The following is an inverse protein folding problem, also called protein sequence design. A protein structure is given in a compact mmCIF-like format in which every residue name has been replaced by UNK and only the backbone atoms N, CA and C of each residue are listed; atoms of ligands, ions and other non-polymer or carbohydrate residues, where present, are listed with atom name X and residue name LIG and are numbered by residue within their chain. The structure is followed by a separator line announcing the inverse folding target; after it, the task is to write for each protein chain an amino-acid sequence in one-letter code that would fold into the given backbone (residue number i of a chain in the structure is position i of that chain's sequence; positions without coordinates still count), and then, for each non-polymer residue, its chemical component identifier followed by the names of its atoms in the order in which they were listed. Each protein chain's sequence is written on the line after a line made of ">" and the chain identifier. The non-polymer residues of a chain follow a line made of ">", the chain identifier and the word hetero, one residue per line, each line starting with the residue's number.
data_IF_360923683480
#
_entry.id   IF_360923683480
#
_cell.length_a   1.000
_cell.length_b   1.000
_cell.length_c   1.000
_cell.angle_alpha   90.00
_cell.angle_beta   90.00
_cell.angle_gamma   90.00
#
_symmetry.space_group_name_H-M   'P 1'
#
loop_
_entity.id
_entity.type
_entity.pdbx_description
1 polymer ?
#
# COMPACT_ATOMS: atom_id res chain seq x y z
N UNK A 1 -10.15 1.09 -20.30
CA UNK A 1 -9.27 0.54 -21.07
C UNK A 1 -8.48 -0.79 -20.80
N UNK A 2 -7.77 -1.37 -21.59
CA UNK A 2 -6.65 -2.63 -21.36
C UNK A 2 -5.81 -2.02 -20.37
N UNK A 3 -5.54 -3.34 -19.26
CA UNK A 3 -4.58 -2.87 -18.58
C UNK A 3 -2.74 -2.88 -19.65
N UNK A 4 -2.04 -2.41 -19.09
CA UNK A 4 -1.15 -1.72 -19.39
C UNK A 4 -0.51 -3.01 -20.05
N UNK A 5 0.43 -3.08 -21.47
CA UNK A 5 1.37 -3.94 -21.68
C UNK A 5 3.08 -3.79 -21.55
N UNK A 6 2.91 -2.51 -20.96
CA UNK A 6 4.33 -2.32 -20.79
C UNK A 6 5.27 -3.04 -19.87
N UNK A 7 6.50 -3.41 -20.17
CA UNK A 7 7.64 -4.35 -19.27
C UNK A 7 7.93 -2.90 -18.14
N UNK A 8 7.71 -3.73 -16.98
CA UNK A 8 8.37 -3.09 -15.53
C UNK A 8 9.80 -3.10 -16.06
N UNK A 9 11.04 -3.21 -16.79
CA UNK A 9 12.43 -2.45 -17.51
C UNK A 9 12.04 -1.06 -18.17
N UNK A 10 10.77 -1.22 -18.54
CA UNK A 10 10.26 0.22 -19.44
C UNK A 10 10.23 1.27 -18.65
N UNK A 11 9.56 0.86 -17.71
CA UNK A 11 9.32 1.87 -16.43
C UNK A 11 9.83 2.97 -16.44
N UNK A 12 9.70 4.34 -15.80
CA UNK A 12 10.49 5.64 -15.34
C UNK A 12 9.36 5.96 -14.08
N UNK A 13 9.33 5.25 -12.67
CA UNK A 13 8.58 5.34 -12.00
C UNK A 13 9.00 6.98 -11.52
N UNK A 14 8.04 7.39 -10.62
CA UNK A 14 7.84 8.92 -9.93
C UNK A 14 6.94 8.59 -8.61
N UNK A 15 7.52 8.12 -7.74
CA UNK A 15 7.75 7.81 -6.33
C UNK A 15 6.43 9.69 -5.47
N UNK A 16 5.72 9.03 -5.00
CA UNK A 16 4.97 10.30 -4.96
C UNK A 16 4.03 10.43 -3.86
N UNK A 17 3.44 11.33 -2.56
CA UNK A 17 2.75 11.25 -1.59
C UNK A 17 1.44 12.45 -2.00
N UNK A 18 0.15 11.82 -1.94
CA UNK A 18 -1.09 12.36 -2.73
C UNK A 18 -0.95 14.17 -2.03
N UNK A 19 -0.94 13.67 -0.72
CA UNK A 19 -1.51 14.95 0.24
C UNK A 19 0.03 15.84 -0.50
N UNK A 20 1.25 15.65 -0.14
CA UNK A 20 2.69 16.31 -0.32
C UNK A 20 2.48 16.77 -1.38
N UNK A 21 2.35 16.15 -2.62
CA UNK A 21 2.93 16.83 -3.79
C UNK A 21 1.82 18.01 -4.35
N UNK A 22 1.18 18.14 -3.81
CA UNK A 22 0.20 19.19 -4.29
C UNK A 22 0.08 20.54 -3.27
N UNK A 23 0.30 20.42 -1.72
CA UNK A 23 -0.06 21.06 -0.51
C UNK A 23 0.44 22.52 -0.98
N UNK A 24 1.33 22.35 -1.09
CA UNK A 24 2.40 24.24 -0.79
C UNK A 24 1.45 24.74 -1.94
N UNK A 25 1.51 26.34 -1.68
CA UNK A 25 0.67 27.38 -2.41
C UNK A 25 1.69 27.12 -3.94
N UNK A 26 2.35 26.90 -4.26
CA UNK A 26 3.25 27.22 -5.25
C UNK A 26 2.67 26.01 -6.40
N UNK A 27 2.11 25.08 -5.76
CA UNK A 27 1.81 24.09 -6.97
C UNK A 27 0.58 24.66 -7.73
N UNK A 28 -0.57 25.68 -7.47
CA UNK A 28 -1.35 26.63 -8.08
C UNK A 28 -2.57 25.53 -8.44
N UNK A 29 -2.41 24.45 -7.54
CA UNK A 29 -4.11 23.57 -8.26
C UNK A 29 -5.58 24.40 -6.95
N UNK A 30 -6.09 23.83 -8.03
CA UNK A 30 -7.32 24.34 -6.66
C UNK A 30 -7.80 23.67 -5.72
N UNK A 31 -7.56 22.05 -5.55
CA UNK A 31 -7.66 21.35 -4.37
C UNK A 31 -6.66 20.50 -3.83
N UNK A 32 -5.41 21.56 -3.17
CA UNK A 32 -4.20 20.83 -2.67
C UNK A 32 -4.63 19.55 -1.66
N UNK A 33 -3.95 18.89 -1.85
CA UNK A 33 -3.24 17.40 -0.92
C UNK A 33 -4.18 16.45 -1.45
N UNK A 34 -4.56 16.63 -2.18
CA UNK A 34 -6.12 16.07 -2.87
C UNK A 34 -5.76 14.72 -4.30
N UNK A 35 -6.78 13.67 -4.44
CA UNK A 35 -6.38 13.32 -5.82
C UNK A 35 -6.66 14.02 -7.25
N UNK A 36 -8.11 14.99 -6.91
CA UNK A 36 -8.43 15.89 -7.42
C UNK A 36 -7.21 17.11 -7.66
N UNK A 37 -6.52 17.36 -6.90
CA UNK A 37 -5.23 18.28 -7.24
C UNK A 37 -4.37 17.52 -7.78
N UNK A 38 -3.75 16.42 -7.63
CA UNK A 38 -3.13 15.09 -8.17
C UNK A 38 -3.06 15.56 -10.02
N UNK A 39 -4.61 15.22 -10.26
CA UNK A 39 -5.48 15.24 -11.20
C UNK A 39 -4.39 16.18 -12.24
N UNK A 40 -5.04 17.49 -11.62
CA UNK A 40 -4.17 19.02 -12.04
C UNK A 40 -2.71 19.10 -12.47
N UNK A 41 -1.93 18.17 -12.04
CA UNK A 41 -0.06 17.82 -12.12
C UNK A 41 -0.30 16.87 -13.55
N UNK A 42 -0.91 16.37 -14.17
CA UNK A 42 -1.15 15.17 -15.31
C UNK A 42 -0.15 15.70 -16.10
N UNK A 43 -0.43 16.96 -16.49
CA UNK A 43 0.86 17.75 -17.71
C UNK A 43 1.68 17.84 -17.18
N UNK A 44 2.24 18.40 -15.75
CA UNK A 44 3.30 18.24 -15.49
C UNK A 44 4.19 16.94 -15.49
N UNK A 45 3.68 15.88 -14.83
CA UNK A 45 4.39 14.19 -14.93
C UNK A 45 4.17 13.74 -15.85
N UNK A 46 3.69 14.57 -17.21
CA UNK A 46 3.98 13.76 -18.63
C UNK A 46 5.36 14.90 -19.19
N UNK A 47 5.32 15.98 -18.83
CA UNK A 47 6.68 17.11 -19.23
C UNK A 47 7.55 16.40 -18.82
N UNK A 48 7.72 16.23 -17.33
CA UNK A 48 8.58 15.26 -17.15
C UNK A 48 9.15 14.10 -17.23
N UNK A 49 8.27 13.62 -18.20
CA UNK A 49 8.93 12.25 -19.18
C UNK A 49 8.41 11.12 -18.61
N UNK A 50 7.68 10.90 -17.11
CA UNK A 50 7.83 9.36 -16.39
C UNK A 50 6.74 9.17 -17.22
N UNK A 51 6.60 7.74 -16.84
CA UNK A 51 5.31 6.89 -17.68
C UNK A 51 4.44 5.90 -16.86
N UNK A 52 5.08 6.01 -15.02
CA UNK A 52 4.29 5.23 -14.37
C UNK A 52 4.44 6.69 -12.97
N UNK A 53 3.47 6.18 -12.02
CA UNK A 53 3.40 7.10 -10.47
C UNK A 53 3.33 6.23 -9.76
N UNK A 54 3.89 5.69 -8.33
CA UNK A 54 3.99 5.22 -7.28
C UNK A 54 3.47 5.83 -6.60
N UNK A 55 1.83 5.70 -6.20
CA UNK A 55 1.66 6.36 -4.72
C UNK A 55 1.45 6.06 -3.39
N UNK A 56 2.22 6.94 -2.88
CA UNK A 56 3.01 6.12 -1.28
C UNK A 56 1.35 5.72 -0.72
N UNK A 57 1.28 5.25 0.47
CA UNK A 57 0.12 4.82 0.82
C UNK A 57 -1.32 5.30 0.99
N UNK A 58 -1.87 4.89 0.17
CA UNK A 58 -3.44 5.44 -0.04
C UNK A 58 -4.82 5.21 0.48
N UNK A 59 -4.30 3.47 0.92
CA UNK A 59 -5.50 2.85 2.13
C UNK A 59 -5.78 3.49 2.84
N UNK A 60 -6.95 3.70 3.76
CA UNK A 60 -7.74 4.40 5.09
C UNK A 60 -6.84 4.17 6.46
N UNK A 61 -6.23 5.11 6.76
CA UNK A 61 -5.72 5.18 7.52
C UNK A 61 -5.80 6.62 8.43
N UNK A 62 -5.74 6.40 9.95
CA UNK A 62 -5.87 7.43 10.76
C UNK A 62 -4.91 8.53 10.91
N UNK A 63 -5.25 9.56 10.25
CA UNK A 63 -4.09 10.71 10.65
C UNK A 63 -4.36 11.34 11.80
N UNK A 64 -5.16 10.81 12.94
CA UNK A 64 -4.62 11.44 14.35
C UNK A 64 -4.01 10.63 15.10
N UNK A 65 -4.01 9.38 14.67
CA UNK A 65 -3.46 8.15 15.67
C UNK A 65 -1.98 8.90 16.45
N UNK A 66 -1.06 9.34 15.63
CA UNK A 66 -0.02 10.14 16.17
C UNK A 66 0.00 11.23 16.04
N UNK A 67 -0.48 12.07 15.95
CA UNK A 67 -0.87 13.51 15.56
C UNK A 67 0.05 14.66 17.29
N UNK A 68 0.90 15.54 16.63
CA UNK A 68 1.48 16.23 17.93
C UNK A 68 1.63 17.46 17.43
N UNK A 69 1.41 18.29 18.15
CA UNK A 69 2.08 19.64 17.74
C UNK A 69 3.13 20.15 18.54
N UNK A 70 3.46 20.98 16.97
CA UNK A 70 4.81 21.57 17.40
C UNK A 70 5.16 22.83 16.78
N UNK A 71 5.51 23.69 17.90
CA UNK A 71 5.40 25.32 18.15
C UNK A 71 3.69 25.63 17.33
N UNK A 72 2.96 25.06 18.21
CA UNK A 72 1.43 25.47 18.00
C UNK A 72 0.79 25.01 16.84
N UNK A 73 1.85 24.34 15.92
CA UNK A 73 0.73 24.16 14.85
C UNK A 73 0.59 22.37 15.11
N UNK A 74 -1.11 21.85 14.89
CA UNK A 74 -1.15 20.40 14.88
C UNK A 74 -0.41 19.80 13.62
N UNK A 75 0.50 18.86 14.01
CA UNK A 75 1.33 17.83 12.88
C UNK A 75 0.49 16.27 12.63
N UNK A 76 -0.17 15.81 11.48
CA UNK A 76 -0.75 14.66 11.57
C UNK A 76 0.11 13.71 10.91
N UNK A 77 0.02 12.39 11.02
CA UNK A 77 0.45 11.42 10.21
C UNK A 77 0.66 11.57 9.09
N UNK A 78 1.46 11.49 8.31
CA UNK A 78 1.47 12.01 7.58
C UNK A 78 2.13 10.79 6.59
N UNK A 79 2.53 9.88 6.47
CA UNK A 79 3.18 8.81 5.53
C UNK A 79 1.90 7.83 5.20
N UNK A 80 1.03 7.25 5.56
CA UNK A 80 0.25 6.47 5.58
C UNK A 80 0.44 5.06 5.71
N UNK A 81 1.76 4.57 6.31
CA UNK A 81 1.78 3.16 6.39
C UNK A 81 1.68 2.89 7.77
N UNK A 82 0.08 2.91 8.10
CA UNK A 82 -0.54 2.44 9.28
C UNK A 82 -2.45 2.11 9.00
N UNK A 83 -2.56 1.39 8.05
CA UNK A 83 -3.62 0.98 7.54
C UNK A 83 -4.68 0.89 8.51
N UNK A 84 -5.71 1.44 8.10
CA UNK A 84 -6.63 0.56 9.00
C UNK A 84 -8.07 -0.18 8.48
N UNK A 85 -8.30 0.07 6.91
CA UNK A 85 -8.67 -0.22 6.26
C UNK A 85 -8.21 -0.55 4.86
N UNK A 86 -8.60 -1.71 4.47
CA UNK A 86 -7.38 -2.44 3.14
C UNK A 86 -8.50 -1.89 2.03
N UNK A 87 -9.30 -2.01 2.10
CA UNK A 87 -10.42 -1.72 0.75
C UNK A 87 -11.54 -0.27 0.35
N UNK A 88 -10.59 0.73 1.03
CA UNK A 88 -11.02 1.86 0.68
C UNK A 88 -10.06 2.47 0.88
N UNK A 89 -9.84 3.90 -0.05
CA UNK A 89 -8.83 5.00 -0.16
C UNK A 89 -9.15 5.49 0.96
N UNK A 90 -8.19 6.68 1.64
CA UNK A 90 -8.18 7.61 2.80
C UNK A 90 -9.14 8.81 2.35
N UNK A 91 -10.23 8.91 2.99
CA UNK A 91 -10.76 9.92 2.86
C UNK A 91 -10.05 11.40 3.17
N UNK A 92 -9.22 11.84 3.48
CA UNK A 92 -8.96 12.53 4.05
C UNK A 92 -7.92 13.06 2.74
N UNK A 93 -7.92 12.41 1.52
CA UNK A 93 -7.66 12.62 0.19
C UNK A 93 -8.57 13.00 -0.38
N UNK A 94 -9.72 13.07 -0.61
CA UNK A 94 -10.94 14.07 -1.32
C UNK A 94 -10.86 15.54 -1.22
N UNK A 95 -11.21 15.86 -2.15
CA UNK A 95 -11.60 17.41 -2.28
C UNK A 95 -12.62 18.10 -1.51
N UNK A 96 -13.52 16.94 -1.47
CA UNK A 96 -15.16 17.25 -0.65
C UNK A 96 -14.72 15.81 0.91
N UNK A 97 -16.15 16.54 1.59
CA UNK A 97 -16.38 15.50 2.61
C UNK A 97 -17.41 15.37 2.46
N UNK A 98 -17.69 14.38 1.17
CA UNK A 98 -18.83 13.79 0.64
C UNK A 98 -18.68 12.11 0.88
N UNK A 99 -20.25 11.23 0.47
CA UNK A 99 -19.65 10.17 0.93
C UNK A 99 -19.39 9.49 -0.21
N UNK A 100 -18.23 8.71 -0.38
CA UNK A 100 -17.69 8.00 -1.59
C UNK A 100 -16.77 9.21 -2.10
N UNK A 101 -16.62 10.29 -2.00
CA UNK A 101 -15.70 11.18 -2.50
C UNK A 101 -14.55 10.78 -3.15
N UNK A 102 -13.81 10.38 -2.33
CA UNK A 102 -12.36 9.34 -2.26
C UNK A 102 -11.99 8.00 -3.27
N UNK A 103 -13.13 7.85 -3.24
CA UNK A 103 -13.13 6.50 -4.09
C UNK A 103 -13.60 7.21 -5.74
N UNK A 104 -14.42 8.17 -5.70
CA UNK A 104 -14.58 8.65 -6.98
C UNK A 104 -13.62 9.38 -7.89
N UNK A 105 -13.01 10.31 -6.87
CA UNK A 105 -11.61 11.32 -7.06
C UNK A 105 -10.35 10.36 -8.02
N UNK A 106 -10.08 9.19 -7.09
CA UNK A 106 -9.14 8.22 -7.23
C UNK A 106 -9.31 7.84 -8.79
N UNK A 107 -10.66 7.03 -8.65
CA UNK A 107 -11.17 6.61 -10.38
C UNK A 107 -11.13 7.67 -11.60
N UNK A 108 -11.20 8.45 -11.10
CA UNK A 108 -11.36 9.74 -12.19
C UNK A 108 -9.75 10.19 -12.66
N UNK A 109 -8.85 9.99 -11.47
CA UNK A 109 -7.43 10.42 -11.14
C UNK A 109 -6.64 8.92 -12.01
N UNK A 110 -7.09 8.08 -12.00
CA UNK A 110 -6.23 6.65 -12.65
C UNK A 110 -6.77 6.51 -14.28
N UNK A 111 -8.19 7.13 -13.96
CA UNK A 111 -8.05 7.09 -15.47
C UNK A 111 -7.92 8.18 -16.59
N UNK A 112 -7.34 9.37 -15.98
CA UNK A 112 -7.26 10.35 -16.25
C UNK A 112 -5.50 10.52 -16.71
N UNK A 113 -4.57 9.55 -15.70
CA UNK A 113 -3.58 8.94 -15.75
C UNK A 113 -3.55 8.44 -16.99
N UNK A 114 -4.15 7.29 -16.94
CA UNK A 114 -3.99 5.94 -18.37
C UNK A 114 -4.18 6.74 -19.55
N UNK A 115 -4.88 7.53 -19.78
CA UNK A 115 -5.51 8.64 -20.95
C UNK A 115 -4.33 8.97 -21.05
N UNK A 116 -3.00 9.68 -20.58
CA UNK A 116 -2.08 10.60 -20.67
C UNK A 116 -0.39 9.02 -20.43
N UNK A 117 -1.12 8.47 -20.77
CA UNK A 117 -0.15 6.93 -21.22
C UNK A 117 0.73 6.81 -19.88
N UNK A 118 0.42 7.31 -18.49
CA UNK A 118 0.88 7.12 -16.81
C UNK A 118 0.35 5.60 -16.20
N UNK A 119 1.12 4.52 -15.91
CA UNK A 119 0.79 3.70 -14.97
C UNK A 119 0.29 4.26 -13.67
N UNK A 120 -0.41 3.53 -12.96
CA UNK A 120 -0.76 3.53 -11.35
C UNK A 120 -0.11 2.24 -10.67
N UNK A 121 0.97 2.39 -9.94
CA UNK A 121 1.29 1.58 -8.81
C UNK A 121 0.78 2.02 -7.49
N UNK A 122 0.42 1.24 -6.76
CA UNK A 122 -0.34 1.59 -5.20
C UNK A 122 1.44 0.80 -3.98
N UNK A 123 1.48 1.65 -3.56
CA UNK A 123 1.95 1.38 -2.29
C UNK A 123 1.37 0.53 -1.18
N UNK A 124 1.31 -0.66 -0.87
CA UNK A 124 0.79 -1.38 -0.13
C UNK A 124 1.66 -2.13 1.34
N UNK A 125 0.65 -2.01 2.34
CA UNK A 125 1.20 -2.12 3.86
C UNK A 125 0.57 -3.59 3.89
N UNK A 126 0.98 -4.69 3.75
CA UNK A 126 0.62 -5.75 4.63
C UNK A 126 1.12 -6.58 5.37
N UNK A 127 2.62 -5.86 5.83
CA UNK A 127 3.33 -6.65 6.72
C UNK A 127 3.23 -6.30 8.40
N UNK A 128 1.87 -5.17 8.51
CA UNK A 128 1.51 -4.97 10.37
C UNK A 128 0.09 -3.89 9.71
N UNK A 129 -0.63 -3.83 10.88
CA UNK A 129 -1.65 -2.60 11.13
C UNK A 129 -1.43 -1.81 11.73
N UNK A 130 -2.18 -0.41 11.98
CA UNK A 130 -2.31 0.33 12.97
C UNK A 130 -2.70 -0.27 13.87
N UNK A 131 -3.06 -1.18 14.58
CA UNK A 131 -3.23 -1.73 15.77
C UNK A 131 -1.96 -2.26 16.79
N UNK A 132 -0.76 -1.75 16.49
CA UNK A 132 0.51 -1.76 17.63
C UNK A 132 0.68 -2.76 18.02
N UNK A 133 0.72 -3.18 19.07
CA UNK A 133 1.52 -4.18 20.21
C UNK A 133 0.81 -4.65 20.99
N UNK A 134 0.95 -5.38 21.98
CA UNK A 134 -0.01 -5.58 23.19
C UNK A 134 -0.93 -4.71 23.35
N UNK A 135 -0.27 -3.15 23.87
CA UNK A 135 -0.86 -2.25 24.59
C UNK A 135 -1.36 -1.47 23.73
N UNK A 136 -1.66 -1.86 21.93
CA UNK A 136 -2.25 -0.92 20.96
C UNK A 136 -3.60 -0.95 21.07
N UNK A 137 -3.94 -0.18 20.51
CA UNK A 137 -6.00 -0.35 20.13
C UNK A 137 -6.56 -1.80 19.39
N UNK A 138 -7.60 -1.64 19.79
CA UNK A 138 -8.09 -2.72 18.97
C UNK A 138 -9.69 -2.57 18.72
N UNK A 139 -9.64 -2.27 17.22
CA UNK A 139 -10.38 -1.79 15.67
C UNK A 139 -10.66 -2.31 14.71
N UNK A 140 -9.76 -3.61 14.47
CA UNK A 140 -10.38 -4.39 13.39
C UNK A 140 -9.48 -5.88 13.59
N UNK A 141 -8.56 -6.18 13.31
CA UNK A 141 -8.01 -7.55 13.51
C UNK A 141 -7.82 -8.24 14.47
N UNK A 142 -7.56 -7.96 15.39
CA UNK A 142 -7.14 -7.94 16.75
C UNK A 142 -8.88 -8.69 17.32
N UNK A 143 -9.69 -7.90 17.23
CA UNK A 143 -11.28 -7.84 17.40
C UNK A 143 -11.45 -9.46 17.06
N UNK A 144 -11.18 -9.27 15.55
CA UNK A 144 -12.10 -10.51 14.99
C UNK A 144 -11.64 -11.59 15.34
N UNK A 145 -9.72 -12.22 15.41
CA UNK A 145 -9.31 -13.17 15.22
C UNK A 145 -7.85 -13.14 15.63
N UNK A 146 -7.64 -12.48 16.79
CA UNK A 146 -5.58 -12.16 16.76
C UNK A 146 -4.94 -13.09 16.37
N UNK A 147 -5.27 -14.36 16.80
CA UNK A 147 -4.18 -15.81 16.51
C UNK A 147 -4.20 -15.79 14.90
N UNK A 148 -5.35 -15.63 14.29
CA UNK A 148 -5.37 -15.51 12.80
C UNK A 148 -4.67 -14.84 12.33
N UNK A 149 -4.95 -13.70 12.85
CA UNK A 149 -4.29 -12.55 11.94
C UNK A 149 -3.22 -11.60 11.77
N UNK A 150 -2.07 -12.28 13.49
CA UNK A 150 -1.21 -12.15 13.76
C UNK A 150 -0.24 -13.02 13.94
N UNK A 151 1.11 -12.87 13.69
CA UNK A 151 2.37 -13.60 14.10
C UNK A 151 2.27 -13.39 15.70
N UNK A 152 2.05 -14.54 16.50
CA UNK A 152 2.28 -14.31 17.80
C UNK A 152 3.57 -15.85 18.62
N UNK A 153 4.18 -14.83 19.67
CA UNK A 153 4.83 -16.02 20.19
C UNK A 153 4.04 -17.06 21.38
N UNK A 154 4.94 -18.36 21.77
CA UNK A 154 3.99 -18.97 22.53
C UNK A 154 3.42 -18.31 24.13
N UNK A 155 3.70 -17.24 24.03
CA UNK A 155 3.66 -16.65 25.67
C UNK A 155 2.14 -15.52 24.93
N UNK A 156 2.17 -15.19 23.74
CA UNK A 156 0.91 -14.64 23.35
C UNK A 156 1.05 -12.76 23.16
N UNK A 157 2.28 -13.03 23.06
CA UNK A 157 3.09 -11.31 22.59
C UNK A 157 3.03 -11.21 21.28
N UNK A 158 2.98 -10.17 20.46
CA UNK A 158 3.35 -9.86 18.97
C UNK A 158 4.47 -10.10 18.83
N UNK A 159 5.25 -10.75 18.19
CA UNK A 159 6.37 -10.27 16.52
C UNK A 159 6.33 -9.13 16.03
N UNK A 160 7.64 -8.71 16.55
CA UNK A 160 8.11 -7.29 15.41
C UNK A 160 8.32 -7.48 14.69
N UNK A 161 8.44 -8.09 13.82
CA UNK A 161 9.65 -7.80 12.26
C UNK A 161 9.54 -6.91 11.54
N UNK A 162 7.99 -6.13 11.10
CA UNK A 162 7.79 -4.66 10.98
C UNK A 162 8.46 -3.02 11.80
N UNK A 163 8.93 -3.45 12.62
CA UNK A 163 9.03 -2.31 13.67
C UNK A 163 8.39 -1.40 14.24
N UNK A 164 6.90 -1.62 13.75
CA UNK A 164 5.36 -1.19 13.89
C UNK A 164 4.91 -2.00 15.25
N UNK A 165 5.50 -2.57 16.23
CA UNK A 165 4.80 -3.17 16.96
C UNK A 165 3.82 -5.05 16.70
N UNK A 166 3.20 -5.25 15.65
CA UNK A 166 2.99 -6.29 15.41
C UNK A 166 3.48 -6.55 14.43
N UNK A 167 3.54 -7.66 13.77
CA UNK A 167 3.56 -8.39 12.21
C UNK A 167 2.24 -9.28 11.90
N UNK A 168 1.82 -9.04 10.68
CA UNK A 168 0.93 -9.77 10.14
C UNK A 168 0.88 -10.92 9.62
N UNK A 169 0.57 -11.81 9.77
CA UNK A 169 0.39 -13.43 9.58
C UNK A 169 0.15 -13.55 8.37
N UNK A 170 0.96 -13.20 7.52
CA UNK A 170 0.63 -13.44 5.80
C UNK A 170 0.79 -14.55 5.00
N UNK A 171 1.10 -15.84 5.53
CA UNK A 171 1.07 -16.96 5.23
C UNK A 171 -0.03 -17.97 5.81
N UNK A 172 -1.27 -17.50 6.37
CA UNK A 172 -2.17 -17.92 7.75
C UNK A 172 -3.28 -17.92 6.34
N UNK A 173 -3.85 -18.97 5.89
CA UNK A 173 -4.73 -19.22 4.68
C UNK A 173 -5.74 -18.26 4.92
N UNK A 174 -6.20 -17.74 5.25
CA UNK A 174 -7.36 -16.32 6.01
C UNK A 174 -6.72 -15.38 5.57
N UNK A 175 -5.56 -14.67 6.05
CA UNK A 175 -4.67 -13.86 5.96
C UNK A 175 -4.33 -13.29 4.17
N UNK A 176 -3.62 -14.62 4.28
CA UNK A 176 -3.35 -14.44 2.28
C UNK A 176 -4.71 -14.53 1.72
N UNK A 177 -5.52 -15.11 1.30
CA UNK A 177 -6.96 -14.60 0.77
C UNK A 177 -7.12 -13.64 1.16
N UNK A 178 -7.40 -12.78 2.18
CA UNK A 178 -8.23 -11.30 2.53
C UNK A 178 -6.69 -10.45 1.71
N UNK A 179 -5.50 -10.89 1.44
CA UNK A 179 -4.57 -9.94 0.48
C UNK A 179 -4.67 -10.28 -0.64
N UNK A 180 -5.13 -11.39 -1.05
CA UNK A 180 -5.22 -11.47 -2.61
C UNK A 180 -6.71 -10.79 -2.82
N UNK A 181 -7.57 -10.74 -2.41
CA UNK A 181 -8.86 -10.14 -2.24
C UNK A 181 -8.99 -8.48 -2.37
N UNK A 182 -7.86 -8.02 -1.54
CA UNK A 182 -7.71 -6.92 -1.31
C UNK A 182 -6.77 -6.11 -3.20
N UNK A 183 -5.95 -6.88 -3.17
CA UNK A 183 -5.05 -6.75 -4.56
C UNK A 183 -5.92 -6.93 -5.69
N UNK A 184 -6.91 -7.71 -5.72
CA UNK A 184 -7.90 -8.21 -6.90
C UNK A 184 -8.99 -7.30 -6.97
N UNK A 185 -9.41 -6.55 -5.72
CA UNK A 185 -10.32 -5.69 -5.22
C UNK A 185 -9.77 -4.43 -6.02
N UNK A 186 -8.67 -3.56 -5.52
CA UNK A 186 -7.89 -2.56 -6.26
C UNK A 186 -7.71 -2.69 -8.12
N UNK A 187 -7.22 -3.97 -8.80
CA UNK A 187 -6.77 -4.44 -10.11
C UNK A 187 -8.26 -4.02 -10.48
N UNK A 188 -9.43 -4.75 -10.22
CA UNK A 188 -10.69 -4.70 -10.89
C UNK A 188 -11.29 -3.23 -10.81
N UNK A 189 -11.18 -2.95 -9.49
CA UNK A 189 -12.53 -1.68 -9.56
C UNK A 189 -11.36 -0.45 -9.32
N UNK A 190 -10.38 -0.29 -9.19
CA UNK A 190 -9.67 1.02 -9.88
C UNK A 190 -8.98 0.94 -10.61
N UNK A 191 -8.48 -0.55 -11.50
CA UNK A 191 -7.69 -0.63 -12.56
C UNK A 191 -6.11 -0.20 -11.96
N UNK A 192 -5.73 0.00 -11.38
CA UNK A 192 -4.28 0.00 -10.89
C UNK A 192 -3.38 -1.34 -11.59
N UNK A 193 -2.20 -0.71 -12.27
CA UNK A 193 -1.16 -1.91 -12.85
C UNK A 193 -0.01 -2.06 -12.02
N UNK A 194 0.21 -1.72 -10.76
CA UNK A 194 1.04 -2.73 -10.18
C UNK A 194 0.75 -2.17 -8.78
N UNK A 195 1.78 -2.66 -7.78
CA UNK A 195 1.73 -3.12 -6.08
C UNK A 195 3.20 -2.85 -6.15
N UNK A 196 3.63 -2.04 -5.12
CA UNK A 196 5.31 -2.49 -4.16
C UNK A 196 4.81 -2.63 -3.27
N UNK A 197 5.54 -3.72 -2.46
CA UNK A 197 5.07 -4.10 -1.31
C UNK A 197 6.01 -4.19 -0.13
N UNK A 198 5.63 -2.81 0.68
CA UNK A 198 6.18 -2.24 1.90
C UNK A 198 6.93 -3.71 2.73
N UNK A 199 8.27 -3.31 3.49
CA UNK A 199 8.69 -4.35 3.95
C UNK A 199 8.12 -6.13 3.75
N UNK A 200 8.85 -6.53 2.14
CA UNK A 200 7.91 -7.48 1.60
C UNK A 200 8.27 -9.08 2.12
N UNK A 201 9.72 -8.85 2.75
CA UNK A 201 10.23 -10.19 3.40
C UNK A 201 9.18 -10.81 4.24
N UNK A 202 8.53 -9.83 5.15
CA UNK A 202 7.50 -10.41 6.05
C UNK A 202 6.53 -11.34 5.26
N UNK A 203 6.06 -11.05 3.65
CA UNK A 203 5.43 -12.06 3.44
C UNK A 203 6.20 -13.65 3.10
N UNK A 204 6.73 -13.62 3.21
CA UNK A 204 7.88 -14.54 3.15
C UNK A 204 8.10 -15.38 4.28
N UNK A 205 7.61 -14.77 5.57
CA UNK A 205 7.66 -15.96 7.09
C UNK A 205 6.58 -16.71 7.05
N UNK A 206 6.93 -17.66 7.80
CA UNK A 206 5.99 -18.72 8.98
C UNK A 206 5.66 -17.80 10.04
N UNK A 207 4.77 -19.02 10.81
CA UNK A 207 4.01 -17.89 11.45
C UNK A 207 4.65 -17.76 13.01
N UNK A 208 5.53 -18.01 13.44
CA UNK A 208 7.02 -18.43 13.83
C UNK A 208 7.90 -17.56 13.75
N UNK A 209 7.98 -16.79 12.66
CA UNK A 209 8.73 -16.05 11.84
C UNK A 209 10.05 -16.30 10.93
N UNK A 210 9.91 -17.90 11.22
CA UNK A 210 10.94 -18.25 10.21
C UNK A 210 10.63 -17.81 8.62
N UNK A 211 12.06 -17.84 7.85
CA UNK A 211 11.70 -17.57 6.55
C UNK A 211 11.53 -18.67 5.52
N UNK A 212 10.30 -18.93 4.82
CA UNK A 212 9.91 -19.96 4.16
C UNK A 212 10.97 -19.70 2.62
N UNK A 213 11.50 -21.12 2.58
CA UNK A 213 11.99 -21.15 0.62
C UNK A 213 10.65 -21.03 -0.24
N UNK A 214 9.78 -21.80 0.04
CA UNK A 214 8.59 -21.16 -1.63
C UNK A 214 7.27 -20.81 -0.31
N UNK A 215 7.10 -18.97 -0.20
CA UNK A 215 5.81 -19.06 0.73
C UNK A 215 4.70 -19.44 -0.55
N UNK A 216 3.76 -19.77 0.74
CA UNK A 216 2.55 -19.40 -0.20
C UNK A 216 1.71 -18.87 -0.56
N UNK A 217 1.59 -17.70 0.28
CA UNK A 217 1.26 -16.41 -0.55
C UNK A 217 1.98 -15.42 -1.60
N UNK A 218 3.12 -16.01 -1.21
CA UNK A 218 4.43 -15.15 -2.84
C UNK A 218 3.80 -15.82 -4.30
N UNK A 219 3.43 -17.65 -4.00
CA UNK A 219 2.91 -18.16 -5.51
C UNK A 219 1.58 -18.23 -5.38
N UNK A 220 0.84 -17.58 -4.70
CA UNK A 220 -0.53 -17.52 -4.67
C UNK A 220 -0.57 -15.84 -5.39
N UNK A 221 0.08 -14.96 -5.09
CA UNK A 221 0.44 -14.03 -6.13
C UNK A 221 0.47 -14.43 -7.48
N UNK A 222 1.30 -15.12 -7.45
CA UNK A 222 2.37 -15.30 -8.59
C UNK A 222 1.84 -15.97 -10.10
N UNK A 223 0.69 -16.76 -9.41
CA UNK A 223 0.15 -17.49 -10.69
C UNK A 223 -1.70 -17.32 -10.20
N UNK A 224 -2.11 -16.01 -9.23
CA UNK A 224 -3.59 -15.81 -10.28
C UNK A 224 -3.65 -15.06 -11.32
N UNK A 225 -5.10 -15.49 -11.85
CA UNK A 225 -5.15 -14.95 -12.87
C UNK A 225 -5.70 -12.95 -13.49
N UNK A 226 -6.17 -12.73 -11.98
CA UNK A 226 -6.39 -11.44 -12.60
C UNK A 226 -4.85 -10.35 -12.26
N UNK A 227 -4.26 -11.14 -11.30
CA UNK A 227 -2.86 -10.23 -11.13
C UNK A 227 -1.97 -10.94 -12.31
N UNK A 228 -2.13 -11.74 -13.40
CA UNK A 228 -1.05 -12.02 -14.08
C UNK A 228 -0.51 -11.07 -15.01
N UNK A 229 -0.96 -9.46 -14.99
CA UNK A 229 -1.01 -8.32 -15.85
C UNK A 229 -0.36 -7.27 -14.97
N UNK A 230 -0.34 -7.66 -13.85
CA UNK A 230 -0.20 -6.59 -12.49
C UNK A 230 1.22 -6.56 -12.34
N UNK A 231 2.37 -5.69 -12.37
CA UNK A 231 3.57 -5.34 -11.41
C UNK A 231 3.36 -5.84 -10.05
N UNK A 232 4.43 -6.65 -9.83
CA UNK A 232 4.62 -6.46 -8.51
C UNK A 232 6.07 -6.45 -7.76
N UNK A 233 6.23 -5.33 -6.85
CA UNK A 233 7.41 -4.80 -6.63
C UNK A 233 7.88 -5.19 -5.42
N UNK A 234 8.70 -6.17 -4.79
CA UNK A 234 8.96 -5.98 -3.38
C UNK A 234 9.96 -5.00 -2.43
N UNK A 235 9.65 -4.35 -1.86
CA UNK A 235 10.83 -4.15 -0.92
C UNK A 235 11.16 -5.33 0.04
N UNK A 236 12.34 -5.61 -0.95
CA UNK A 236 13.13 -6.84 -0.52
C UNK A 236 14.56 -6.86 1.02
N UNK A 237 13.49 -6.32 2.24
CA UNK A 237 13.74 -6.35 3.36
C UNK A 237 12.86 -6.53 4.51
N UNK A 238 13.33 -6.64 5.52
CA UNK A 238 12.55 -6.35 6.59
C UNK A 238 13.24 -6.14 8.03
N UNK A 239 12.56 -5.36 9.33
CA UNK A 239 13.31 -5.06 10.76
C UNK A 239 13.70 -6.11 11.97
N UNK A 240 12.86 -7.21 11.10
CA UNK A 240 13.73 -8.36 12.16
C UNK A 240 14.88 -8.83 11.50
N UNK A 241 15.48 -8.15 10.27
CA UNK A 241 16.84 -8.68 9.62
C UNK A 241 17.06 -9.66 8.46
N UNK A 242 16.14 -9.51 7.75
CA UNK A 242 15.94 -10.22 6.47
C UNK A 242 16.12 -8.89 6.07
N UNK A 243 17.52 -10.16 4.35
CA UNK A 243 17.92 -8.60 3.20
C UNK A 243 17.99 -9.36 2.16
N UNK A 244 16.84 -9.75 1.68
CA UNK A 244 16.84 -10.60 0.32
C UNK A 244 16.91 -9.91 -1.12
N UNK A 245 17.60 -8.58 -0.74
CA UNK A 245 17.79 -8.27 -2.59
C UNK A 245 18.46 -8.94 -3.10
N UNK A 246 17.93 -9.09 -4.66
CA UNK A 246 18.26 -10.68 -5.37
C UNK A 246 18.85 -11.75 -4.83
N UNK A 247 17.58 -12.02 -3.66
CA UNK A 247 17.40 -13.69 -3.06
C UNK A 247 16.14 -13.62 -2.94
N UNK A 248 15.47 -12.55 -3.68
CA UNK A 248 14.29 -12.74 -3.10
C UNK A 248 13.05 -13.86 -3.04
N UNK A 249 12.38 -14.55 -2.41
CA UNK A 249 12.20 -15.83 -2.92
C UNK A 249 10.51 -15.83 -3.68
N UNK A 250 10.64 -14.60 -4.90
CA UNK A 250 9.99 -14.79 -5.89
C UNK A 250 9.98 -15.81 -6.66
N UNK A 251 8.44 -16.58 -7.31
CA UNK A 251 8.49 -17.20 -8.30
C UNK A 251 8.97 -16.65 -9.45
N UNK A 252 9.72 -17.32 -10.59
CA UNK A 252 10.18 -17.11 -12.00
C UNK A 252 9.49 -15.72 -12.93
N UNK A 253 8.02 -15.18 -12.09
CA UNK A 253 7.55 -14.11 -12.76
C UNK A 253 7.66 -13.11 -11.75
N UNK A 254 8.04 -12.89 -10.81
CA UNK A 254 8.45 -11.42 -10.21
C UNK A 254 9.52 -10.62 -10.17
#
# INVERSE_FOLDING_TARGET
>A
MPQSTRKISDLIIYELHVRGFTQDASSGVTHPGTFAGLREKIPYLKELGINAVELMPIFEFDENMNARTVNGKRLLEYWGYNSVNFFSPNTSYASKAEHNCEGTELKELIRELHENGIEVILDVVFNHTAEGNELGKTFCFKGFDNKVYYMLTPEGNYYNFSGCGNTLNCNHPIVRQMILECLRYWTINYRVDGFRFDLASILGRHEDGSPLNNPPLLELLAYDPVLRNVKLIAEAWDAGGLYQVGSFPASRRC
#
